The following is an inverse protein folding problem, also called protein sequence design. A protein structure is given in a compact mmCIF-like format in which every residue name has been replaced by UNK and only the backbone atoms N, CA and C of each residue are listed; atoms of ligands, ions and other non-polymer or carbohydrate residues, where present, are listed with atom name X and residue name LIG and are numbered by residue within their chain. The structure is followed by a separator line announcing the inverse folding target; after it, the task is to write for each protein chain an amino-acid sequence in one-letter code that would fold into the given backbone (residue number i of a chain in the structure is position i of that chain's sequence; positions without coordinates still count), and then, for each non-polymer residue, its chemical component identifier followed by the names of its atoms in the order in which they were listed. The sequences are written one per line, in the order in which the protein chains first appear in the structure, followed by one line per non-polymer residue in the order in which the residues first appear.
data_IF_601906006874
#
_entry.id   IF_601906006874
#
_cell.length_a   1.000
_cell.length_b   1.000
_cell.length_c   1.000
_cell.angle_alpha   90.00
_cell.angle_beta   90.00
_cell.angle_gamma   90.00
#
_symmetry.space_group_name_H-M   'P 1'
#
loop_
_entity.id
_entity.type
_entity.pdbx_description
1 polymer ?
#
# COMPACT_ATOMS: atom_id res chain seq x y z
N UNK A 1 -3.95 30.06 14.07
CA UNK A 1 -2.69 29.16 14.47
C UNK A 1 -2.05 28.41 13.05
N UNK A 2 -0.85 28.20 13.01
CA UNK A 2 -0.24 27.23 12.46
C UNK A 2 0.79 26.45 12.66
N UNK A 3 1.03 25.27 11.18
CA UNK A 3 1.90 24.08 11.64
C UNK A 3 3.13 24.15 11.37
N UNK A 4 4.43 24.34 12.06
CA UNK A 4 5.65 23.87 11.94
C UNK A 4 6.21 23.04 11.89
N UNK A 5 6.97 22.59 10.55
CA UNK A 5 7.33 21.35 10.19
C UNK A 5 9.15 21.42 10.06
N UNK A 6 9.57 20.92 10.98
CA UNK A 6 11.22 20.90 11.03
C UNK A 6 12.16 19.33 10.98
N UNK A 7 12.78 19.70 10.05
CA UNK A 7 13.74 18.43 9.75
C UNK A 7 15.21 18.62 10.29
N UNK A 8 14.90 17.12 10.94
CA UNK A 8 16.77 17.21 11.45
C UNK A 8 17.15 17.88 12.91
N UNK A 9 18.67 17.02 13.70
CA UNK A 9 18.77 18.45 14.86
C UNK A 9 19.41 19.99 14.46
N UNK A 10 19.73 19.76 13.38
CA UNK A 10 20.05 20.89 12.75
C UNK A 10 18.58 21.61 11.60
N UNK A 11 18.05 22.51 12.13
CA UNK A 11 16.89 22.71 11.81
C UNK A 11 17.19 23.13 9.60
N UNK A 12 16.63 21.71 8.54
CA UNK A 12 17.40 22.15 7.22
C UNK A 12 16.07 22.67 6.81
N UNK A 13 15.06 22.51 7.42
CA UNK A 13 13.65 22.74 6.27
C UNK A 13 12.39 23.58 7.65
N UNK A 14 12.07 24.41 7.35
CA UNK A 14 11.14 24.85 7.61
C UNK A 14 9.41 24.89 6.59
N UNK A 15 8.52 24.03 6.88
CA UNK A 15 7.09 24.34 6.03
C UNK A 15 6.41 25.02 7.27
N UNK A 16 6.08 25.87 6.90
CA UNK A 16 4.47 26.40 7.72
C UNK A 16 3.45 26.21 7.07
N UNK A 17 2.44 26.02 7.72
CA UNK A 17 1.14 25.08 7.10
C UNK A 17 -0.14 25.99 7.82
N UNK A 18 -1.40 26.34 6.80
CA UNK A 18 -2.11 27.11 7.93
C UNK A 18 -3.13 25.86 8.38
N UNK A 19 -3.62 26.36 9.91
CA UNK A 19 -4.45 25.30 9.90
C UNK A 19 -6.13 25.15 9.32
N UNK A 20 -6.15 23.54 8.76
CA UNK A 20 -7.26 23.72 8.41
C UNK A 20 -8.43 24.26 8.39
N UNK A 21 -9.82 24.33 8.46
CA UNK A 21 -11.26 24.89 8.99
C UNK A 21 -11.08 23.70 9.73
N UNK A 22 -11.93 23.44 10.99
CA UNK A 22 -12.91 22.67 11.93
C UNK A 22 -13.46 21.58 10.70
N UNK A 23 -13.10 20.37 11.13
CA UNK A 23 -13.44 18.77 10.32
C UNK A 23 -12.46 18.61 9.07
N UNK A 24 -11.24 19.53 8.71
CA UNK A 24 -10.39 19.45 7.26
C UNK A 24 -9.43 18.74 7.70
N UNK A 25 -8.55 18.05 7.09
CA UNK A 25 -7.00 17.82 6.88
C UNK A 25 -6.73 18.84 5.85
N UNK A 26 -4.93 19.21 6.30
CA UNK A 26 -4.48 19.90 5.60
C UNK A 26 -3.11 18.73 5.36
N UNK A 27 -2.63 18.33 4.45
CA UNK A 27 -1.49 17.87 3.53
C UNK A 27 -0.09 18.75 3.48
N UNK A 28 1.12 17.85 4.12
CA UNK A 28 2.05 18.81 4.25
C UNK A 28 2.78 17.86 3.33
N UNK A 29 3.40 18.11 2.70
CA UNK A 29 5.07 17.28 1.87
C UNK A 29 6.39 18.09 2.40
N UNK A 30 7.22 16.99 3.04
CA UNK A 30 8.41 17.65 3.42
C UNK A 30 9.42 16.84 2.77
N UNK A 31 10.63 17.45 2.07
CA UNK A 31 11.41 16.77 1.32
C UNK A 31 12.67 16.60 1.96
N UNK A 32 13.08 15.15 2.01
CA UNK A 32 14.24 14.87 3.31
C UNK A 32 15.70 14.57 1.62
N UNK A 33 16.43 15.35 1.86
CA UNK A 33 17.66 15.06 1.40
C UNK A 33 18.13 13.82 1.98
N UNK A 34 18.17 12.85 0.63
CA UNK A 34 19.12 11.47 1.02
C UNK A 34 20.49 11.99 1.22
N UNK A 35 21.62 11.84 1.92
CA UNK A 35 22.79 12.25 1.64
C UNK A 35 23.17 11.15 1.14
N UNK A 36 23.61 11.96 -0.45
CA UNK A 36 24.15 10.26 -1.36
C UNK A 36 25.16 10.25 -1.45
N UNK A 37 26.15 10.34 -0.70
CA UNK A 37 27.17 10.10 0.04
C UNK A 37 27.26 8.83 1.10
N UNK A 38 26.28 8.84 1.77
CA UNK A 38 26.26 7.45 3.02
C UNK A 38 25.77 6.60 3.16
N UNK A 39 26.68 5.57 2.94
CA UNK A 39 25.91 4.09 2.92
C UNK A 39 25.90 3.51 3.81
N UNK A 40 25.01 4.65 5.33
CA UNK A 40 24.56 3.53 6.37
C UNK A 40 23.39 5.00 6.24
N UNK A 41 22.32 3.72 6.97
CA UNK A 41 20.64 4.63 7.26
C UNK A 41 20.89 5.84 8.06
N UNK A 42 20.43 6.52 8.05
CA UNK A 42 20.47 7.51 9.06
C UNK A 42 19.22 7.89 9.45
N UNK A 43 18.68 7.96 10.80
CA UNK A 43 17.58 8.01 11.26
C UNK A 43 17.32 9.71 11.62
N UNK A 44 16.55 10.69 11.07
CA UNK A 44 16.66 12.17 10.94
C UNK A 44 14.86 12.15 12.15
N UNK A 45 15.53 12.77 13.06
CA UNK A 45 14.25 13.48 13.63
C UNK A 45 12.86 14.36 12.48
N UNK A 46 11.44 14.48 12.25
CA UNK A 46 10.87 14.76 12.27
C UNK A 46 9.81 15.30 13.01
N UNK A 47 10.00 16.71 13.28
CA UNK A 47 9.62 17.57 14.41
C UNK A 47 7.73 18.52 13.71
N UNK A 48 6.82 18.35 14.52
CA UNK A 48 5.59 19.22 13.89
C UNK A 48 5.39 19.88 15.22
N UNK A 49 5.22 21.31 15.11
CA UNK A 49 5.16 22.05 16.01
C UNK A 49 3.64 23.12 15.31
N UNK A 50 2.73 22.98 16.55
CA UNK A 50 1.68 23.63 16.41
C UNK A 50 1.74 25.19 16.84
N UNK A 51 1.68 26.27 16.38
CA UNK A 51 1.42 27.53 17.05
C UNK A 51 0.64 27.98 16.83
N UNK A 52 0.13 28.98 18.05
CA UNK A 52 -0.80 30.19 18.20
C UNK A 52 -2.19 29.02 18.57
N UNK A 53 -2.19 27.91 19.08
CA UNK A 53 -3.68 27.12 19.75
C UNK A 53 -3.72 27.82 21.56
N UNK A 54 -4.25 28.13 22.22
CA UNK A 54 -4.88 28.54 23.77
C UNK A 54 -4.89 27.17 24.47
N UNK A 55 -4.66 26.87 25.84
CA UNK A 55 -5.17 25.59 26.56
C UNK A 55 -6.66 24.74 26.50
N UNK A 56 -6.70 24.16 26.25
CA UNK A 56 -6.18 22.82 26.85
C UNK A 56 -5.36 22.63 26.67
N UNK A 57 -4.63 22.49 24.97
CA UNK A 57 -3.12 22.23 24.55
C UNK A 57 -2.18 22.52 25.02
N UNK A 58 -0.83 21.96 25.84
CA UNK A 58 0.16 22.00 26.00
C UNK A 58 0.37 23.38 25.27
N UNK A 59 0.96 24.35 25.44
CA UNK A 59 2.12 25.70 25.03
C UNK A 59 3.36 24.84 24.57
N UNK A 60 2.81 23.94 23.02
CA UNK A 60 4.13 23.51 23.20
C UNK A 60 3.84 21.76 22.42
N UNK A 61 2.72 21.71 21.99
CA UNK A 61 2.25 20.62 21.38
C UNK A 61 2.91 20.08 20.08
N UNK A 62 4.32 19.34 20.69
CA UNK A 62 5.17 18.85 19.51
C UNK A 62 5.12 17.40 19.18
N UNK A 63 4.61 17.20 18.31
CA UNK A 63 4.89 16.11 17.71
C UNK A 63 6.12 15.60 17.22
N UNK A 64 6.71 14.21 17.40
CA UNK A 64 8.04 13.99 16.88
C UNK A 64 7.93 12.56 16.66
N UNK A 65 8.48 12.25 15.24
CA UNK A 65 8.64 11.12 14.44
C UNK A 65 10.10 10.77 14.30
N UNK A 66 10.77 9.72 14.13
CA UNK A 66 11.71 8.82 13.37
C UNK A 66 11.57 8.89 12.22
N UNK A 67 11.86 9.24 11.24
CA UNK A 67 12.15 8.73 9.87
C UNK A 67 13.60 8.12 9.47
N UNK A 68 13.41 7.04 8.85
CA UNK A 68 14.54 6.13 8.69
C UNK A 68 15.10 6.81 6.99
N UNK A 69 16.31 7.66 7.12
CA UNK A 69 16.49 7.86 5.70
C UNK A 69 17.66 6.71 4.79
N UNK A 70 17.44 5.95 4.07
CA UNK A 70 18.16 4.98 3.17
C UNK A 70 18.64 5.20 2.57
N UNK A 71 20.22 5.30 1.97
CA UNK A 71 20.94 5.20 0.74
C UNK A 71 19.94 4.27 -0.42
N UNK A 72 19.31 3.22 0.39
CA UNK A 72 18.62 2.11 -0.72
C UNK A 72 17.66 2.69 -0.74
N UNK A 73 16.82 2.15 -2.40
CA UNK A 73 15.52 2.65 -2.90
C UNK A 73 14.88 1.89 -1.54
N UNK A 74 13.90 2.50 -1.38
CA UNK A 74 12.39 2.46 -0.68
C UNK A 74 11.37 2.83 -0.97
N UNK A 75 10.28 1.80 -0.41
CA UNK A 75 8.81 2.14 -1.15
C UNK A 75 8.75 1.29 -2.07
N UNK A 76 7.20 1.00 -2.49
CA UNK A 76 6.79 0.58 -3.84
C UNK A 76 6.51 1.71 -4.69
N UNK A 77 6.57 1.38 -6.06
CA UNK A 77 6.00 2.60 -7.08
C UNK A 77 4.94 1.69 -8.14
N UNK A 78 3.83 2.06 -8.14
CA UNK A 78 3.16 1.43 -9.05
C UNK A 78 2.83 2.46 -10.68
N UNK A 79 3.50 1.82 -11.31
CA UNK A 79 3.13 2.61 -12.70
C UNK A 79 2.18 1.90 -13.78
N UNK A 80 1.05 2.46 -13.74
CA UNK A 80 -0.09 1.80 -14.98
C UNK A 80 -0.10 2.70 -16.13
N UNK A 81 0.17 2.66 -17.25
CA UNK A 81 0.23 2.19 -18.59
C UNK A 81 -1.54 2.16 -19.19
N UNK A 82 -1.68 1.21 -18.70
CA UNK A 82 -3.42 1.02 -18.66
C UNK A 82 -4.23 0.89 -17.67
N UNK A 83 -4.66 2.09 -17.04
CA UNK A 83 -5.27 2.17 -15.54
C UNK A 83 -6.39 1.83 -15.36
N UNK A 84 -6.86 0.93 -14.77
CA UNK A 84 -8.72 0.79 -13.98
C UNK A 84 -8.27 1.34 -12.55
N UNK A 85 -9.31 0.17 -12.46
CA UNK A 85 -9.55 0.32 -10.84
C UNK A 85 -9.10 -0.36 -9.70
N UNK A 86 -8.20 -1.44 -10.19
CA UNK A 86 -6.97 -2.15 -9.47
C UNK A 86 -6.01 -1.43 -8.87
N UNK A 87 -5.31 -0.21 -9.24
CA UNK A 87 -4.58 0.58 -8.62
C UNK A 87 -4.96 1.44 -7.70
N UNK A 88 -6.33 1.85 -7.41
CA UNK A 88 -7.24 2.28 -6.49
C UNK A 88 -7.24 1.46 -4.86
N UNK A 89 -7.83 0.27 -5.08
CA UNK A 89 -7.48 -1.11 -4.33
C UNK A 89 -6.38 -1.83 -4.53
N UNK A 90 -5.29 -1.30 -4.94
CA UNK A 90 -3.88 -1.78 -4.71
C UNK A 90 -3.40 -1.14 -3.63
N UNK A 91 -3.27 0.43 -3.82
CA UNK A 91 -2.45 1.14 -3.30
C UNK A 91 -2.87 1.61 -1.80
N UNK A 92 -3.78 0.85 -1.10
CA UNK A 92 -3.35 1.03 0.56
C UNK A 92 -3.07 -0.02 1.05
N UNK A 93 -3.00 -1.40 0.27
CA UNK A 93 -2.40 -2.17 0.17
C UNK A 93 -0.68 -2.41 0.26
N UNK A 94 -0.04 -1.58 -0.44
CA UNK A 94 1.20 -1.34 -0.58
C UNK A 94 1.77 -0.48 0.27
N UNK A 95 0.92 0.55 0.41
CA UNK A 95 1.25 1.63 1.82
C UNK A 95 1.55 1.08 3.35
N UNK A 96 0.60 -0.19 3.24
CA UNK A 96 0.58 -1.14 4.55
C UNK A 96 1.68 -2.26 4.33
N UNK A 97 2.00 -2.56 3.36
CA UNK A 97 2.81 -3.81 3.06
C UNK A 97 4.22 -3.54 2.52
N UNK A 98 4.61 -2.58 2.45
CA UNK A 98 5.53 -1.82 1.80
C UNK A 98 6.38 -0.72 2.76
N UNK A 99 7.86 -0.96 3.69
CA UNK A 99 8.16 0.19 3.79
C UNK A 99 8.75 1.26 3.17
N UNK A 100 8.48 2.46 3.60
CA UNK A 100 8.54 3.89 2.29
C UNK A 100 6.91 3.88 1.71
N UNK A 101 5.74 3.21 2.28
CA UNK A 101 4.85 3.25 1.14
C UNK A 101 4.56 3.17 0.21
N UNK A 102 3.49 3.34 -0.45
CA UNK A 102 3.54 2.50 -1.97
C UNK A 102 2.87 4.07 -2.77
N UNK A 103 3.57 4.56 -3.92
CA UNK A 103 3.35 5.42 -5.00
C UNK A 103 3.20 4.83 -6.29
N UNK A 104 1.20 5.73 -6.28
CA UNK A 104 0.98 5.06 -7.37
C UNK A 104 0.58 6.38 -8.73
N UNK A 105 1.17 6.04 -10.12
CA UNK A 105 1.48 6.87 -11.14
C UNK A 105 0.56 5.82 -12.34
N UNK A 106 -0.65 7.22 -12.58
CA UNK A 106 -1.43 6.65 -13.90
C UNK A 106 -1.25 7.43 -15.11
N UNK A 107 -1.21 6.96 -15.90
CA UNK A 107 -1.11 7.20 -17.37
C UNK A 107 -2.48 7.91 -18.18
N UNK A 108 -2.25 9.26 -17.87
CA UNK A 108 -3.42 9.92 -18.96
C UNK A 108 -3.09 10.33 -20.26
N UNK A 109 -2.15 10.59 -20.58
CA UNK A 109 -1.56 10.67 -22.51
C UNK A 109 -0.14 9.93 -22.17
N UNK A 110 0.42 10.39 -23.37
CA UNK A 110 1.51 9.55 -23.91
C UNK A 110 2.52 9.99 -22.81
N UNK A 111 3.24 11.54 -22.18
CA UNK A 111 4.09 12.43 -21.49
C UNK A 111 3.39 12.86 -20.29
N UNK A 112 1.74 12.52 -20.02
CA UNK A 112 0.88 13.05 -19.07
C UNK A 112 0.47 12.37 -17.90
N UNK A 113 1.11 12.34 -16.44
CA UNK A 113 0.61 11.52 -15.50
C UNK A 113 -0.14 11.99 -14.52
N UNK A 114 -0.47 11.06 -13.52
CA UNK A 114 -1.17 11.27 -12.21
C UNK A 114 -0.99 10.44 -11.33
N UNK A 115 -0.49 11.27 -10.03
CA UNK A 115 -0.54 10.47 -8.91
C UNK A 115 -1.54 10.17 -8.24
N UNK A 116 -1.81 9.11 -7.98
CA UNK A 116 -3.39 8.74 -7.33
C UNK A 116 -2.92 8.62 -5.93
N UNK A 117 -3.87 8.95 -5.08
CA UNK A 117 -3.95 9.39 -3.80
C UNK A 117 -5.20 10.17 -2.86
N UNK A 118 -5.27 10.21 -2.08
CA UNK A 118 -6.54 10.90 -1.13
C UNK A 118 -7.27 11.79 -2.16
N UNK A 119 -6.28 13.27 -3.03
CA UNK A 119 -6.27 13.79 -3.70
C UNK A 119 -5.51 13.61 -5.27
N UNK A 120 -5.87 13.27 -5.82
CA UNK A 120 -5.22 12.61 -7.10
C UNK A 120 -4.29 14.59 -7.74
N UNK A 121 -2.84 14.33 -8.13
CA UNK A 121 -1.97 15.57 -8.22
C UNK A 121 -1.74 15.24 -10.13
N UNK A 122 -2.39 16.37 -10.92
CA UNK A 122 -2.39 16.07 -12.62
C UNK A 122 -0.65 16.93 -12.54
N UNK A 123 -0.19 16.93 -13.88
CA UNK A 123 0.58 17.09 -14.36
C UNK A 123 2.28 17.04 -13.50
N UNK A 124 2.42 15.51 -13.32
CA UNK A 124 3.73 14.53 -13.35
C UNK A 124 3.95 14.30 -14.82
N UNK A 125 5.61 14.77 -14.97
CA UNK A 125 6.31 14.78 -16.07
C UNK A 125 6.72 12.77 -16.23
N UNK A 126 6.83 12.47 -17.45
CA UNK A 126 7.61 10.81 -17.51
C UNK A 126 8.73 10.60 -16.44
N UNK A 127 9.83 11.72 -17.05
CA UNK A 127 10.97 11.41 -16.29
C UNK A 127 10.90 11.76 -14.60
N UNK A 128 9.85 12.46 -13.91
CA UNK A 128 9.46 11.91 -12.89
C UNK A 128 9.13 10.99 -12.26
N UNK A 129 8.54 10.23 -13.45
CA UNK A 129 7.81 8.69 -12.95
C UNK A 129 8.79 7.77 -13.15
N UNK A 130 9.61 8.22 -14.36
CA UNK A 130 10.80 7.20 -14.48
C UNK A 130 11.60 7.32 -13.33
N UNK A 131 12.20 8.06 -12.81
CA UNK A 131 12.86 8.58 -11.38
C UNK A 131 12.77 7.56 -10.19
N UNK A 132 11.14 7.86 -10.01
CA UNK A 132 10.39 7.46 -9.06
C UNK A 132 10.56 5.63 -9.13
N UNK A 133 10.30 5.12 -10.30
CA UNK A 133 10.47 3.76 -10.66
C UNK A 133 11.65 3.19 -10.71
N UNK A 134 12.47 3.85 -10.43
CA UNK A 134 14.09 3.75 -10.39
C UNK A 134 14.81 4.27 -9.45
N UNK A 135 13.85 4.62 -8.05
CA UNK A 135 14.26 4.62 -6.78
C UNK A 135 13.61 3.68 -5.66
N UNK A 136 12.48 2.99 -6.57
CA UNK A 136 11.38 2.20 -5.67
C UNK A 136 12.47 0.93 -5.49
N UNK A 137 11.76 0.05 -4.10
CA UNK A 137 12.27 -1.44 -3.59
C UNK A 137 11.38 -2.04 -4.49
N UNK A 138 10.16 -1.70 -5.31
CA UNK A 138 9.23 -2.94 -5.62
C UNK A 138 8.56 -2.08 -6.87
N UNK A 139 8.70 -2.20 -7.83
CA UNK A 139 7.97 -1.85 -8.80
C UNK A 139 6.60 -2.99 -9.23
N UNK A 140 5.59 -1.84 -9.49
CA UNK A 140 4.74 -3.05 -9.71
C UNK A 140 4.22 -1.74 -11.26
N UNK A 141 3.92 -2.52 -12.13
CA UNK A 141 3.89 -2.83 -13.75
C UNK A 141 1.92 -2.83 -14.14
N UNK A 142 1.21 -1.83 -14.50
CA UNK A 142 0.35 -2.58 -14.84
C UNK A 142 -0.02 -1.93 -16.66
N UNK A 143 -0.02 -3.44 -17.38
CA UNK A 143 -0.44 -2.92 -19.01
C UNK A 143 0.28 -3.91 -19.42
N UNK A 144 -0.07 -3.84 -20.62
CA UNK A 144 0.58 -4.55 -21.71
C UNK A 144 1.79 -4.82 -22.12
N UNK A 145 1.87 -6.27 -21.44
CA UNK A 145 3.57 -6.75 -21.97
C UNK A 145 4.29 -6.28 -23.27
N UNK A 146 3.53 -6.37 -24.12
CA UNK A 146 3.97 -6.50 -25.45
C UNK A 146 4.24 -4.79 -26.14
N UNK A 147 3.14 -3.97 -25.26
CA UNK A 147 3.19 -3.01 -25.55
C UNK A 147 4.06 -1.65 -24.76
N UNK A 148 4.91 -2.12 -23.50
CA UNK A 148 5.30 -1.32 -22.71
C UNK A 148 5.83 -0.19 -23.22
N UNK A 149 6.28 1.22 -22.58
CA UNK A 149 7.62 1.45 -23.03
C UNK A 149 8.73 1.46 -22.48
N UNK A 150 9.65 1.65 -23.96
CA UNK A 150 11.22 1.13 -23.33
C UNK A 150 12.04 1.29 -22.08
N UNK A 151 11.97 2.57 -21.37
CA UNK A 151 11.78 2.86 -20.14
C UNK A 151 11.24 2.08 -18.82
N UNK A 152 10.33 1.54 -19.30
CA UNK A 152 9.39 0.69 -17.98
C UNK A 152 9.84 -0.67 -17.91
N UNK A 153 9.94 -0.82 -19.46
CA UNK A 153 10.73 -2.72 -19.76
C UNK A 153 11.86 -2.73 -19.20
N UNK A 154 12.85 -2.03 -19.05
CA UNK A 154 14.44 -1.90 -19.06
C UNK A 154 14.21 -2.07 -17.08
N UNK A 155 13.22 -0.45 -16.72
CA UNK A 155 13.40 -0.26 -15.28
C UNK A 155 13.09 -2.02 -14.77
N UNK A 156 12.19 -2.19 -15.20
CA UNK A 156 11.46 -3.78 -14.71
C UNK A 156 12.59 -4.63 -14.46
N UNK A 157 13.55 -4.76 -15.50
CA UNK A 157 14.40 -6.15 -15.74
C UNK A 157 15.21 -5.93 -14.78
N UNK A 158 15.70 -4.00 -14.17
CA UNK A 158 17.00 -4.00 -13.31
C UNK A 158 16.27 -3.83 -12.16
N UNK A 159 15.22 -4.55 -11.28
CA UNK A 159 14.44 -4.39 -10.10
C UNK A 159 15.12 -5.47 -9.63
N UNK A 160 15.37 -5.89 -8.73
CA UNK A 160 15.56 -7.08 -7.73
C UNK A 160 13.80 -7.49 -7.32
N UNK A 161 12.86 -7.17 -7.48
CA UNK A 161 11.49 -7.24 -6.61
C UNK A 161 10.91 -6.31 -8.33
N UNK A 162 9.42 -7.10 -8.91
CA UNK A 162 8.71 -6.76 -9.29
C UNK A 162 7.63 -7.41 -8.90
N UNK A 163 6.14 -6.96 -9.53
CA UNK A 163 5.12 -7.37 -10.00
C UNK A 163 4.07 -6.97 -11.23
N UNK A 164 3.90 -7.67 -12.29
CA UNK A 164 3.26 -7.13 -13.15
C UNK A 164 1.81 -7.81 -13.08
N UNK A 165 0.66 -6.62 -13.28
CA UNK A 165 -0.80 -6.66 -14.05
C UNK A 165 -1.30 -6.24 -15.09
N UNK A 166 -0.98 -7.87 -15.75
CA UNK A 166 -1.18 -8.10 -17.12
C UNK A 166 -2.58 -7.59 -17.92
N UNK A 167 -2.56 -6.66 -19.19
CA UNK A 167 -3.34 -6.34 -19.69
C UNK A 167 -3.44 -6.30 -21.41
N UNK A 168 -2.32 -7.44 -21.45
CA UNK A 168 -2.35 -7.61 -23.01
C UNK A 168 -1.49 -9.17 -23.32
N UNK A 169 -1.87 -9.53 -24.24
CA UNK A 169 -0.30 -10.55 -24.56
C UNK A 169 0.89 -10.23 -24.79
N UNK A 170 2.22 -11.22 -24.11
CA UNK A 170 3.37 -10.90 -24.26
C UNK A 170 4.12 -11.16 -23.84
N UNK A 171 5.82 -11.08 -23.64
CA UNK A 171 6.44 -11.47 -22.85
C UNK A 171 6.77 -10.68 -22.13
N UNK A 172 6.49 -11.08 -20.43
CA UNK A 172 7.02 -10.20 -19.04
C UNK A 172 7.98 -10.10 -19.17
N UNK A 173 8.95 -8.67 -18.51
CA UNK A 173 10.11 -8.55 -18.77
C UNK A 173 10.46 -9.12 -17.13
N UNK A 174 11.75 -9.70 -17.49
CA UNK A 174 12.86 -10.27 -16.44
C UNK A 174 11.90 -11.55 -16.07
N UNK A 175 10.86 -12.01 -16.36
CA UNK A 175 10.52 -13.14 -15.46
C UNK A 175 10.53 -14.58 -16.42
N UNK A 176 10.87 -14.59 -17.28
CA UNK A 176 10.41 -16.05 -18.68
C UNK A 176 8.77 -16.30 -18.91
N UNK A 177 7.96 -15.47 -18.23
CA UNK A 177 6.54 -15.63 -18.31
C UNK A 177 6.01 -14.78 -19.85
N UNK A 178 5.43 -15.80 -20.60
CA UNK A 178 4.97 -14.93 -21.66
C UNK A 178 3.26 -15.26 -21.25
N UNK A 179 2.79 -14.08 -21.61
CA UNK A 179 1.26 -14.05 -21.54
C UNK A 179 0.53 -14.06 -23.32
N UNK A 180 -0.56 -14.63 -23.26
CA UNK A 180 -1.29 -15.02 -24.35
C UNK A 180 -2.46 -14.34 -24.46
N UNK A 181 -2.81 -14.56 -25.60
CA UNK A 181 -4.35 -13.84 -25.70
C UNK A 181 -5.20 -13.93 -24.50
N UNK A 182 -5.95 -13.38 -23.97
CA UNK A 182 -7.60 -13.88 -23.34
C UNK A 182 -7.79 -15.48 -23.64
N UNK A 183 -8.06 -15.72 -22.01
CA UNK A 183 -8.92 -17.53 -22.24
C UNK A 183 -10.41 -16.97 -22.74
N UNK A 184 -10.97 -17.57 -23.08
CA UNK A 184 -12.14 -17.56 -23.60
C UNK A 184 -13.15 -18.03 -22.49
N UNK A 185 -14.60 -17.93 -22.25
CA UNK A 185 -15.43 -17.96 -20.87
C UNK A 185 -15.02 -17.39 -19.49
N UNK A 186 -15.95 -17.47 -18.54
CA UNK A 186 -15.64 -17.37 -17.01
C UNK A 186 -14.83 -17.55 -16.35
N UNK A 187 -13.95 -16.93 -15.70
CA UNK A 187 -13.26 -18.15 -14.77
C UNK A 187 -13.47 -16.92 -13.48
N UNK A 188 -13.21 -18.25 -13.07
CA UNK A 188 -13.68 -17.91 -11.47
C UNK A 188 -12.42 -18.20 -10.56
N UNK A 189 -12.28 -17.78 -9.79
CA UNK A 189 -10.66 -17.78 -8.75
C UNK A 189 -11.39 -19.17 -7.66
N UNK A 190 -10.61 -20.45 -7.84
CA UNK A 190 -10.40 -21.45 -7.05
C UNK A 190 -9.46 -21.23 -5.37
N UNK A 191 -10.40 -21.77 -4.91
CA UNK A 191 -10.26 -22.19 -2.94
C UNK A 191 -10.28 -23.65 -2.68
N UNK A 192 -9.32 -24.22 -1.85
CA UNK A 192 -8.42 -23.55 -1.27
C UNK A 192 -7.42 -23.53 -2.57
N UNK A 193 -6.14 -22.35 -2.32
CA UNK A 193 -4.86 -21.89 -3.26
C UNK A 193 -4.23 -22.82 -3.16
N UNK A 194 -3.33 -23.21 -4.46
CA UNK A 194 -2.03 -24.20 -4.31
C UNK A 194 -1.44 -23.51 -3.20
N UNK A 195 -0.80 -24.81 -2.62
CA UNK A 195 0.50 -24.87 -1.49
C UNK A 195 1.82 -23.64 -1.68
N UNK A 196 1.89 -22.95 -1.23
CA UNK A 196 3.07 -21.70 -1.57
C UNK A 196 3.36 -20.85 -0.47
N UNK A 197 4.46 -19.88 -1.08
CA UNK A 197 4.64 -18.64 0.18
C UNK A 197 3.64 -17.85 0.55
N UNK A 198 2.64 -17.59 -0.29
CA UNK A 198 1.39 -16.51 -0.30
C UNK A 198 0.47 -17.49 0.39
N UNK A 199 0.21 -19.25 0.33
CA UNK A 199 -1.67 -19.95 0.48
C UNK A 199 -1.76 -19.51 1.71
N UNK A 200 -0.77 -19.11 3.09
CA UNK A 200 -1.27 -18.70 4.36
C UNK A 200 -2.15 -17.63 4.34
N UNK A 201 -1.84 -16.16 3.81
CA UNK A 201 -2.41 -15.22 3.48
C UNK A 201 -4.50 -15.81 2.71
N UNK A 202 -4.29 -16.94 2.71
CA UNK A 202 -5.53 -16.87 1.65
C UNK A 202 -6.31 -18.00 1.88
N UNK A 203 -5.84 -18.52 3.28
CA UNK A 203 -6.76 -19.61 4.18
C UNK A 203 -8.22 -18.84 5.17
N UNK A 204 -9.08 -19.68 4.72
CA UNK A 204 -10.73 -18.92 5.37
C UNK A 204 -11.71 -18.27 4.66
N UNK A 205 -11.09 -18.12 3.09
CA UNK A 205 -11.99 -17.46 2.57
C UNK A 205 -12.80 -18.59 1.34
N UNK A 206 -13.95 -18.24 0.90
CA UNK A 206 -14.26 -19.40 0.08
C UNK A 206 -14.67 -18.02 -1.17
N UNK A 207 -14.11 -18.66 -2.41
CA UNK A 207 -14.03 -18.01 -3.68
C UNK A 207 -15.22 -17.96 -4.51
N UNK A 208 -16.21 -19.47 -3.93
CA UNK A 208 -17.45 -19.87 -4.75
C UNK A 208 -18.35 -18.00 -4.95
N UNK A 209 -18.46 -17.20 -4.11
CA UNK A 209 -19.49 -15.95 -3.92
C UNK A 209 -18.56 -14.71 -4.96
N UNK A 210 -17.61 -15.09 -5.25
CA UNK A 210 -16.51 -13.98 -5.74
C UNK A 210 -17.41 -14.07 -7.20
N UNK A 211 -17.37 -12.78 -7.91
CA UNK A 211 -17.52 -12.66 -9.14
C UNK A 211 -16.25 -12.74 -9.72
N UNK A 212 -16.90 -13.48 -11.09
CA UNK A 212 -15.86 -13.94 -11.93
C UNK A 212 -14.65 -12.36 -12.29
N UNK A 213 -13.49 -13.34 -12.91
CA UNK A 213 -12.49 -12.06 -13.45
C UNK A 213 -13.02 -11.53 -14.39
N UNK A 214 -12.39 -10.46 -14.76
CA UNK A 214 -13.29 -9.54 -16.02
C UNK A 214 -12.25 -10.20 -17.37
N UNK A 215 -10.82 -10.93 -17.00
CA UNK A 215 -10.37 -11.43 -18.27
C UNK A 215 -9.67 -11.95 -17.57
N UNK A 216 -9.22 -13.63 -18.30
CA UNK A 216 -7.69 -14.28 -17.85
C UNK A 216 -6.82 -13.94 -19.05
N UNK A 217 -5.71 -13.63 -18.76
CA UNK A 217 -4.76 -13.99 -19.87
C UNK A 217 -4.02 -15.52 -19.98
N UNK A 218 -3.57 -16.59 -20.83
CA UNK A 218 -2.92 -17.55 -21.13
C UNK A 218 -1.55 -17.04 -20.47
N UNK A 219 -1.03 -18.66 -20.22
CA UNK A 219 0.41 -18.58 -19.74
C UNK A 219 1.28 -19.92 -20.61
N UNK A 220 2.82 -19.40 -20.83
CA UNK A 220 3.22 -20.05 -21.43
C UNK A 220 4.42 -20.68 -20.62
N UNK A 221 4.20 -20.39 -19.30
CA UNK A 221 4.71 -20.97 -18.26
C UNK A 221 4.36 -22.24 -17.63
N UNK A 222 5.15 -23.23 -17.02
CA UNK A 222 4.17 -23.75 -16.64
C UNK A 222 3.38 -23.45 -15.14
N UNK A 223 2.36 -24.03 -14.64
CA UNK A 223 1.76 -23.79 -13.58
C UNK A 223 2.49 -23.90 -12.46
N UNK A 224 3.94 -24.58 -12.22
CA UNK A 224 5.24 -23.81 -11.17
C UNK A 224 4.89 -22.72 -10.66
N UNK A 225 4.57 -22.91 -9.60
CA UNK A 225 4.73 -20.68 -8.86
C UNK A 225 3.27 -20.36 -8.99
N UNK A 226 2.16 -20.66 -9.26
CA UNK A 226 1.04 -20.66 -9.21
C UNK A 226 0.33 -20.46 -7.77
N UNK A 227 -0.07 -19.29 -7.60
CA UNK A 227 -0.70 -18.65 -6.01
C UNK A 227 -1.88 -18.37 -5.83
N UNK A 228 -2.62 -18.35 -6.76
CA UNK A 228 -4.11 -18.60 -7.20
C UNK A 228 -4.35 -18.75 -8.32
N UNK A 229 -5.30 -20.04 -8.28
CA UNK A 229 -5.55 -20.33 -9.52
C UNK A 229 -7.09 -20.25 -9.91
N UNK A 230 -7.73 -20.40 -11.37
CA UNK A 230 -8.99 -19.86 -11.58
C UNK A 230 -9.69 -20.62 -12.76
N UNK A 231 -10.99 -21.68 -12.68
CA UNK A 231 -11.45 -22.58 -13.11
C UNK A 231 -12.57 -21.82 -14.19
N UNK A 232 -12.35 -22.40 -15.45
CA UNK A 232 -13.69 -22.26 -16.08
C UNK A 232 -14.92 -22.24 -15.62
N UNK A 233 -16.24 -21.68 -15.34
CA UNK A 233 -17.32 -22.30 -15.46
C UNK A 233 -17.61 -22.74 -13.88
N UNK A 234 -16.29 -22.97 -13.08
CA UNK A 234 -16.38 -23.72 -12.01
C UNK A 234 -15.92 -25.45 -11.87
N UNK A 235 -15.73 -25.63 -13.00
CA UNK A 235 -15.63 -27.14 -13.42
C UNK A 235 -14.60 -27.25 -14.63
N UNK A 236 -14.48 -26.70 -16.01
CA UNK A 236 -13.30 -26.48 -16.41
C UNK A 236 -11.69 -26.76 -15.71
N UNK A 237 -10.70 -26.54 -16.58
CA UNK A 237 -9.86 -26.86 -16.55
C UNK A 237 -8.89 -25.75 -15.83
N UNK A 238 -8.17 -26.32 -15.01
CA UNK A 238 -7.56 -25.09 -13.69
C UNK A 238 -6.51 -24.27 -14.40
N UNK A 239 -6.83 -22.78 -14.39
CA UNK A 239 -5.10 -21.92 -14.63
C UNK A 239 -4.78 -21.51 -13.79
N UNK A 240 -3.98 -20.80 -14.04
CA UNK A 240 -2.96 -19.71 -12.95
C UNK A 240 -3.99 -18.27 -13.40
N UNK A 241 -4.00 -17.93 -12.19
CA UNK A 241 -4.79 -16.83 -11.99
C UNK A 241 -4.03 -15.53 -12.06
N UNK A 242 -2.66 -15.84 -10.46
CA UNK A 242 -1.40 -15.43 -10.35
C UNK A 242 -0.65 -16.11 -9.95
N UNK A 243 0.95 -15.33 -10.64
CA UNK A 243 2.16 -16.84 -10.30
C UNK A 243 2.99 -16.02 -9.60
N UNK A 244 4.25 -16.45 -9.13
CA UNK A 244 5.17 -16.09 -8.51
C UNK A 244 6.03 -16.81 -9.04
N UNK A 245 7.94 -16.47 -8.81
CA UNK A 245 8.77 -17.11 -9.56
C UNK A 245 9.95 -16.30 -8.97
N UNK A 246 11.46 -16.78 -9.23
CA UNK A 246 12.48 -16.72 -9.24
C UNK A 246 13.07 -16.52 -10.32
N UNK A 247 14.42 -15.90 -10.39
CA UNK A 247 15.28 -15.96 -11.48
C UNK A 247 16.55 -15.29 -10.89
N UNK A 248 18.11 -16.22 -10.70
CA UNK A 248 18.66 -15.90 -9.69
C UNK A 248 18.26 -15.20 -8.50
N UNK A 249 18.79 -13.47 -7.71
CA UNK A 249 18.01 -13.14 -6.26
C UNK A 249 17.06 -12.52 -6.84
N UNK A 250 16.44 -12.20 -8.14
CA UNK A 250 15.39 -11.33 -8.16
C UNK A 250 14.12 -12.42 -8.04
N UNK A 251 13.14 -12.00 -7.53
CA UNK A 251 11.98 -12.17 -6.91
C UNK A 251 10.69 -11.56 -8.25
N UNK A 252 10.13 -12.19 -8.93
CA UNK A 252 8.71 -11.81 -9.60
C UNK A 252 7.26 -12.43 -9.13
N UNK A 253 6.25 -11.22 -9.24
CA UNK A 253 4.97 -11.74 -9.47
C UNK A 253 4.46 -11.07 -11.09
N UNK A 254 3.28 -12.23 -11.38
CA UNK A 254 2.42 -12.10 -12.72
C UNK A 254 1.26 -12.29 -11.71
N UNK A 255 -0.03 -11.44 -12.24
CA UNK A 255 -1.30 -11.67 -12.40
C UNK A 255 -1.71 -11.54 -13.44
N UNK A 256 -2.07 -12.87 -14.21
CA UNK A 256 -3.37 -12.83 -15.48
C UNK A 256 -4.05 -12.32 -15.22
N UNK A 257 -5.20 -12.16 -14.04
CA UNK A 257 -6.80 -12.03 -14.25
C UNK A 257 -6.42 -10.91 -13.66
N UNK A 258 -7.67 -10.05 -15.04
CA UNK A 258 -8.28 -8.73 -14.47
C UNK A 258 -9.37 -8.61 -14.00
N UNK A 259 -10.03 -7.54 -13.39
CA UNK A 259 -10.96 -7.46 -12.25
C UNK A 259 -10.83 -7.84 -10.87
N UNK A 260 -10.01 -8.28 -10.01
CA UNK A 260 -9.89 -8.93 -9.11
C UNK A 260 -10.46 -7.61 -7.89
N UNK A 261 -10.41 -6.24 -8.30
CA UNK A 261 -10.40 -5.22 -7.58
C UNK A 261 -12.34 -5.57 -7.27
N UNK A 262 -13.03 -6.13 -7.90
CA UNK A 262 -14.08 -6.24 -7.97
C UNK A 262 -14.45 -7.62 -6.95
N UNK A 263 -13.51 -7.92 -6.40
CA UNK A 263 -13.52 -8.78 -5.24
C UNK A 263 -13.35 -7.92 -3.51
N UNK A 264 -12.50 -6.69 -3.90
CA UNK A 264 -12.70 -5.76 -2.60
C UNK A 264 -13.76 -4.78 -2.89
N UNK A 265 -14.52 -4.41 -4.01
CA UNK A 265 -15.31 -3.88 -3.74
C UNK A 265 -16.71 -4.08 -3.31
N UNK A 266 -16.91 -5.42 -3.18
CA UNK A 266 -18.29 -5.89 -2.47
C UNK A 266 -17.93 -6.40 -1.16
N UNK A 267 -17.10 -6.01 -0.11
CA UNK A 267 -16.94 -5.87 0.67
C UNK A 267 -16.45 -7.21 1.16
N UNK A 268 -16.77 -7.85 2.69
CA UNK A 268 -16.21 -9.23 3.21
C UNK A 268 -16.84 -10.27 2.26
N UNK A 269 -16.42 -11.23 2.13
CA UNK A 269 -15.35 -11.81 2.42
C UNK A 269 -14.16 -11.66 1.37
N UNK A 270 -14.55 -11.12 -0.06
CA UNK A 270 -13.91 -10.67 -0.64
C UNK A 270 -12.54 -10.04 -0.62
N UNK A 271 -13.35 -8.86 0.06
CA UNK A 271 -12.09 -7.95 0.16
C UNK A 271 -10.79 -8.75 0.83
N UNK A 272 -11.04 -9.33 1.90
CA UNK A 272 -10.12 -10.49 2.42
C UNK A 272 -9.80 -10.86 1.74
N UNK A 273 -9.68 -11.72 0.92
CA UNK A 273 -8.88 -12.64 -0.16
C UNK A 273 -8.06 -11.74 -1.10
N UNK A 274 -8.84 -10.10 -1.68
CA UNK A 274 -8.38 -9.62 -2.27
C UNK A 274 -6.57 -8.95 -1.24
N UNK A 275 -6.91 -8.36 -0.12
CA UNK A 275 -5.72 -8.25 0.70
C UNK A 275 -4.39 -8.72 0.63
N UNK A 276 -5.22 -10.41 1.23
CA UNK A 276 -4.28 -11.76 1.25
C UNK A 276 -3.50 -11.87 0.05
N UNK A 277 -4.23 -12.17 -0.97
CA UNK A 277 -3.47 -12.22 -2.17
C UNK A 277 -2.24 -10.81 -2.62
N UNK A 278 -3.15 -9.68 -2.70
CA UNK A 278 -1.35 -9.14 -2.72
C UNK A 278 -0.52 -8.44 -1.78
N UNK A 279 -1.29 -8.58 -0.33
CA UNK A 279 -0.10 -8.39 0.75
C UNK A 279 0.59 -9.87 0.84
N UNK A 280 0.12 -11.43 0.59
CA UNK A 280 1.09 -12.23 0.85
C UNK A 280 2.44 -12.19 -0.43
N UNK A 281 1.70 -11.51 -1.72
CA UNK A 281 2.57 -12.04 -2.80
C UNK A 281 3.61 -10.57 -2.81
N UNK A 282 3.27 -9.16 -2.15
CA UNK A 282 3.98 -8.47 -1.77
C UNK A 282 5.25 -8.20 -1.12
N UNK A 283 4.70 -9.12 0.32
CA UNK A 283 5.60 -9.31 1.40
C UNK A 283 6.74 -10.74 0.80
N UNK A 284 6.14 -11.30 0.17
CA UNK A 284 7.31 -12.43 -0.26
C UNK A 284 8.16 -11.82 -1.22
N UNK A 285 8.08 -10.40 -2.34
CA UNK A 285 8.62 -10.06 -2.84
C UNK A 285 9.64 -8.83 -2.77
N UNK A 286 9.05 -8.20 -1.46
CA UNK A 286 9.79 -7.52 -0.23
C UNK A 286 10.89 -8.25 0.43
N UNK A 287 10.42 -9.14 1.12
CA UNK A 287 10.88 -10.14 1.78
C UNK A 287 12.31 -10.42 1.89
N UNK A 288 13.48 -9.61 1.05
CA UNK A 288 14.79 -10.13 0.81
C UNK A 288 14.96 -11.27 1.92
N UNK A 289 15.99 -12.29 1.56
CA UNK A 289 16.38 -13.28 2.20
C UNK A 289 17.14 -12.95 3.63
N UNK A 290 16.82 -11.89 4.24
CA UNK A 290 17.62 -11.28 5.47
C UNK A 290 16.18 -10.32 6.33
N UNK A 291 15.10 -10.96 6.95
CA UNK A 291 14.95 -10.96 7.52
C UNK A 291 15.09 -9.70 8.74
N UNK A 292 14.72 -8.29 8.82
CA UNK A 292 15.30 -7.76 9.60
C UNK A 292 15.14 -8.44 11.16
N UNK A 293 15.95 -8.32 12.22
CA UNK A 293 16.53 -9.41 13.18
C UNK A 293 15.24 -8.62 14.39
N UNK A 294 14.88 -7.38 14.41
CA UNK A 294 13.76 -7.49 15.37
C UNK A 294 12.86 -5.82 14.60
N UNK A 295 11.67 -6.14 14.94
CA UNK A 295 10.77 -5.31 14.43
C UNK A 295 9.73 -4.50 15.43
N UNK A 296 9.65 -3.01 15.71
CA UNK A 296 8.80 -2.65 16.63
C UNK A 296 7.43 -3.31 16.17
N UNK A 297 6.29 -3.29 16.46
CA UNK A 297 5.14 -3.77 16.18
C UNK A 297 4.03 -1.97 15.88
N UNK A 298 4.83 -1.60 16.88
CA UNK A 298 3.57 -0.27 17.15
C UNK A 298 4.37 0.96 15.97
N UNK A 299 3.64 1.61 15.30
CA UNK A 299 4.71 2.75 14.96
C UNK A 299 4.70 3.89 16.15
N UNK A 300 4.11 3.64 16.43
CA UNK A 300 3.91 5.48 17.47
C UNK A 300 3.85 4.82 18.56
N UNK A 301 4.25 4.92 19.88
CA UNK A 301 4.40 4.94 21.19
C UNK A 301 3.83 5.79 22.24
N UNK A 302 2.76 5.99 22.60
CA UNK A 302 2.26 6.52 23.72
C UNK A 302 2.47 7.09 25.08
N UNK A 303 2.58 7.52 25.91
CA UNK A 303 2.84 7.56 27.03
C UNK A 303 2.23 6.64 28.24
N UNK A 304 2.87 5.23 28.81
CA UNK A 304 1.88 4.62 29.13
C UNK A 304 1.86 3.34 28.60
N UNK A 305 2.33 3.35 27.21
CA UNK A 305 1.99 2.03 26.42
C UNK A 305 3.07 1.05 26.43
N UNK A 306 3.56 -0.13 26.84
CA UNK A 306 4.02 -1.01 26.44
C UNK A 306 4.88 -0.76 24.82
N UNK A 307 6.30 -0.98 24.47
CA UNK A 307 6.82 -1.05 23.48
C UNK A 307 6.73 -2.22 22.93
N UNK A 308 6.20 -2.90 22.03
CA UNK A 308 6.13 -4.12 21.21
C UNK A 308 7.18 -4.46 20.40
N UNK A 309 7.86 -5.38 20.61
CA UNK A 309 8.77 -6.10 19.18
C UNK A 309 8.57 -7.14 18.96
N UNK A 310 8.81 -7.86 17.68
CA UNK A 310 8.48 -8.71 16.99
C UNK A 310 10.15 -9.44 16.00
N UNK A 311 10.42 -10.18 16.83
CA UNK A 311 11.94 -11.02 16.81
C UNK A 311 11.49 -12.06 14.79
N UNK A 312 12.63 -12.01 13.72
CA UNK A 312 12.71 -13.19 13.02
C UNK A 312 12.74 -14.36 13.78
N UNK A 313 12.32 -15.32 13.12
CA UNK A 313 12.16 -16.91 13.59
C UNK A 313 13.75 -17.18 13.70
N UNK A 314 14.66 -17.29 12.93
CA UNK A 314 15.68 -17.38 12.92
C UNK A 314 16.80 -16.60 13.73
N UNK A 315 16.37 -15.42 14.74
CA UNK A 315 17.30 -15.07 15.52
C UNK A 315 17.40 -15.95 17.26
N UNK A 316 18.30 -16.07 17.37
CA UNK A 316 19.06 -16.83 18.65
C UNK A 316 19.93 -15.28 19.00
N UNK A 317 20.24 -15.93 20.57
CA UNK A 317 20.74 -14.80 21.74
C UNK A 317 20.43 -13.20 21.51
N UNK A 318 19.21 -13.26 21.76
CA UNK A 318 19.07 -11.72 21.47
C UNK A 318 19.03 -11.08 22.57
N UNK A 319 19.72 -10.09 22.61
CA UNK A 319 19.54 -9.24 23.68
C UNK A 319 18.87 -7.22 23.09
N UNK A 320 17.56 -7.53 23.76
CA UNK A 320 17.31 -6.02 23.63
C UNK A 320 17.48 -5.10 24.73
N UNK A 321 18.06 -3.72 24.48
CA UNK A 321 17.92 -2.51 25.68
C UNK A 321 17.41 -1.58 24.69
N UNK A 322 16.38 -1.34 25.72
CA UNK A 322 16.49 0.56 25.72
C UNK A 322 16.74 1.01 26.62
N UNK A 323 17.32 2.66 25.96
CA UNK A 323 18.04 3.42 26.76
C UNK A 323 17.22 4.57 26.84
N UNK A 324 17.54 5.48 27.63
CA UNK A 324 16.85 7.40 27.21
C UNK A 324 17.81 8.03 26.68
N UNK A 325 17.19 9.30 26.59
CA UNK A 325 18.01 10.05 25.97
C UNK A 325 19.61 10.47 26.68
N UNK A 326 19.54 9.97 27.49
CA UNK A 326 21.31 10.21 28.10
C UNK A 326 22.33 8.98 27.87
N UNK A 327 21.02 7.85 27.36
CA UNK A 327 21.93 6.72 26.70
C UNK A 327 21.98 5.84 27.77
N UNK A 328 21.31 5.97 28.99
CA UNK A 328 21.67 5.10 30.22
C UNK A 328 20.29 3.98 29.59
N UNK A 329 20.43 2.58 30.04
CA UNK A 329 19.75 1.32 29.87
C UNK A 329 18.80 1.70 30.56
N UNK A 330 17.25 1.86 30.60
CA UNK A 330 16.29 1.62 31.65
C UNK A 330 15.47 0.43 31.62
N UNK A 331 16.12 -0.35 30.54
CA UNK A 331 15.64 -1.79 30.89
C UNK A 331 16.15 -3.31 29.46
N UNK A 332 16.25 -4.23 29.72
CA UNK A 332 17.06 -4.75 28.87
C UNK A 332 16.20 -5.92 29.06
N UNK A 333 16.05 -7.10 28.06
CA UNK A 333 15.71 -8.41 27.60
C UNK A 333 17.06 -9.11 27.27
N UNK A 334 17.10 -10.39 27.58
CA UNK A 334 17.65 -10.95 26.68
C UNK A 334 17.28 -12.67 27.06
N UNK A 335 17.65 -13.15 25.27
CA UNK A 335 16.52 -14.52 25.30
C UNK A 335 17.54 -15.54 24.33
N UNK A 336 17.94 -16.44 25.24
CA UNK A 336 18.87 -17.23 24.03
C UNK A 336 17.64 -17.89 22.90
N UNK A 337 16.52 -18.73 23.12
CA UNK A 337 15.41 -19.06 22.53
C UNK A 337 14.31 -18.35 22.27
N UNK A 338 14.35 -17.38 20.81
CA UNK A 338 13.37 -15.85 20.78
C UNK A 338 11.92 -16.40 20.90
N UNK A 339 11.29 -15.94 21.34
CA UNK A 339 9.62 -15.93 21.70
C UNK A 339 9.70 -14.72 20.13
N UNK A 340 8.97 -14.94 19.55
CA UNK A 340 7.99 -14.29 18.46
C UNK A 340 7.74 -13.17 18.40
N UNK A 341 7.51 -13.02 20.02
CA UNK A 341 7.09 -11.16 20.56
C UNK A 341 8.13 -10.90 21.61
N UNK A 342 8.50 -10.09 21.68
CA UNK A 342 8.79 -9.38 22.78
C UNK A 342 7.68 -8.02 23.31
N UNK A 343 7.94 -7.94 24.60
CA UNK A 343 7.18 -6.90 25.05
C UNK A 343 7.87 -6.24 26.64
N UNK A 344 8.59 -4.83 26.13
CA UNK A 344 8.95 -3.95 26.68
C UNK A 344 7.92 -3.25 28.13
N UNK A 345 9.03 -2.65 29.10
CA UNK A 345 7.72 -1.52 30.30
C UNK A 345 6.96 -0.22 29.20
N UNK A 346 6.26 0.15 30.30
CA UNK A 346 5.43 1.17 29.76
C UNK A 346 6.37 2.54 29.64
N UNK A 347 6.43 3.61 28.49
CA UNK A 347 7.28 4.58 28.83
C UNK A 347 6.85 5.77 28.96
N UNK A 348 7.31 6.91 29.83
CA UNK A 348 6.93 7.67 29.99
C UNK A 348 7.10 8.60 28.66
N UNK A 349 6.80 10.18 28.48
CA UNK A 349 6.69 11.07 27.36
C UNK A 349 8.51 11.20 27.03
N UNK A 350 8.88 11.33 25.97
CA UNK A 350 10.40 11.40 25.39
C UNK A 350 10.98 10.46 24.33
N UNK A 351 12.36 11.32 24.22
CA UNK A 351 12.84 9.93 23.05
C UNK A 351 13.56 9.18 23.86
N UNK A 352 13.33 7.79 23.05
CA UNK A 352 14.00 6.62 23.28
C UNK A 352 14.81 6.31 22.39
N UNK A 353 15.82 5.64 22.41
CA UNK A 353 16.72 4.44 21.71
C UNK A 353 16.20 3.07 22.11
N UNK A 354 16.09 1.72 21.61
CA UNK A 354 16.41 0.56 21.79
C UNK A 354 17.77 0.36 20.73
N UNK A 355 19.03 -0.74 21.56
CA UNK A 355 19.65 -0.96 20.91
C UNK A 355 19.30 -2.70 21.25
N UNK A 356 19.30 -3.70 19.58
CA UNK A 356 19.34 -4.88 19.86
C UNK A 356 20.39 -5.49 19.27
N UNK A 357 21.34 -6.92 19.81
CA UNK A 357 22.11 -7.50 19.22
C UNK A 357 21.48 -8.94 19.39
N UNK A 358 22.08 -10.31 18.91
CA UNK A 358 22.19 -11.32 18.48
C UNK A 358 22.70 -11.94 17.02
N UNK A 359 22.04 -13.23 16.64
CA UNK A 359 22.70 -13.75 15.60
C UNK A 359 21.10 -14.31 15.01
N UNK A 360 21.76 -14.24 12.96
CA UNK A 360 20.66 -14.30 13.12
C UNK A 360 21.07 -15.12 11.54
N UNK A 361 20.54 -16.26 11.16
CA UNK A 361 21.75 -17.17 9.87
C UNK A 361 22.85 -17.83 10.13
N UNK A 362 23.17 -17.84 11.80
CA UNK A 362 24.84 -17.49 12.05
C UNK A 362 25.93 -16.53 11.91
N UNK A 363 25.06 -15.22 11.94
CA UNK A 363 25.93 -13.78 11.65
C UNK A 363 25.37 -13.12 12.83
N UNK A 364 26.33 -12.40 13.43
CA UNK A 364 25.92 -11.22 14.62
C UNK A 364 25.26 -10.18 13.79
N UNK A 365 24.27 -9.42 14.71
CA UNK A 365 23.80 -8.70 14.08
C UNK A 365 24.06 -7.25 15.51
N UNK A 366 23.99 -6.44 15.17
CA UNK A 366 23.66 -5.10 16.13
C UNK A 366 23.08 -4.27 15.55
N UNK A 367 21.65 -3.57 16.36
CA UNK A 367 20.92 -2.75 15.26
C UNK A 367 20.25 -1.76 16.65
N UNK A 368 20.75 -0.42 15.92
CA UNK A 368 19.83 0.53 16.55
C UNK A 368 18.83 1.26 16.22
N UNK A 369 17.97 2.19 16.99
CA UNK A 369 16.40 2.40 16.41
C UNK A 369 16.03 4.01 17.44
N UNK A 370 16.13 4.94 17.32
CA UNK A 370 15.50 6.27 17.77
C UNK A 370 13.85 5.90 17.43
N UNK A 371 13.11 6.47 18.72
CA UNK A 371 11.85 6.77 19.06
C UNK A 371 11.62 7.63 19.55
N UNK A 372 10.02 8.15 19.46
CA UNK A 372 9.50 9.21 20.30
C UNK A 372 8.03 8.70 21.20
N UNK A 373 8.47 8.78 22.57
CA UNK A 373 7.32 8.47 22.91
C UNK A 373 6.36 9.80 23.45
N UNK A 374 5.54 9.98 22.59
CA UNK A 374 4.16 10.94 22.31
C UNK A 374 3.56 11.26 23.57
N UNK A 375 3.11 12.26 24.33
CA UNK A 375 2.38 12.57 25.60
C UNK A 375 0.84 11.43 25.25
N UNK A 376 0.38 11.41 26.20
CA UNK A 376 -1.08 11.26 26.13
C UNK A 376 -1.68 12.45 26.09
N UNK A 377 -2.18 12.66 24.32
CA UNK A 377 -3.19 13.37 24.05
C UNK A 377 -3.93 13.04 23.80
N UNK A 378 -5.11 12.98 24.48
CA UNK A 378 -6.36 13.10 24.34
C UNK A 378 -6.27 12.84 22.53
N UNK A 379 -6.76 11.48 22.27
CA UNK A 379 -6.75 11.79 20.82
C UNK A 379 -7.14 12.86 20.07
N UNK A 380 -7.27 13.79 19.30
CA UNK A 380 -8.14 14.53 18.42
C UNK A 380 -9.69 13.66 18.63
N UNK A 381 -10.29 14.63 19.35
CA UNK A 381 -11.60 14.04 19.95
C UNK A 381 -12.45 13.75 19.13
N UNK A 382 -12.70 12.46 18.86
CA UNK A 382 -13.69 11.53 17.73
C UNK A 382 -14.72 11.57 19.65
N UNK A 383 -14.88 12.52 19.87
CA UNK A 383 -16.01 12.75 20.74
C UNK A 383 -16.83 13.89 20.81
N UNK A 384 -18.25 13.43 19.86
CA UNK A 384 -19.36 13.90 19.77
C UNK A 384 -20.15 15.18 20.12
N UNK A 385 -19.43 16.04 19.12
CA UNK A 385 -20.66 17.39 18.59
C UNK A 385 -22.18 17.09 18.59
N UNK A 386 -22.25 17.51 19.81
CA UNK A 386 -23.89 17.71 20.32
C UNK A 386 -24.57 17.46 18.81
N UNK A 387 -25.45 16.76 18.95
CA UNK A 387 -26.70 16.16 17.79
C UNK A 387 -27.01 17.30 16.88
N UNK A 388 -26.14 17.69 15.73
CA UNK A 388 -26.66 18.50 14.95
C UNK A 388 -27.76 18.72 15.01
N UNK A 389 -28.23 20.02 15.65
CA UNK A 389 -29.99 20.14 15.48
C UNK A 389 -29.76 20.93 14.15
N UNK A 390 -30.31 20.19 13.03
CA UNK A 390 -30.56 20.45 11.81
C UNK A 390 -31.51 21.17 11.99
N UNK A 391 -31.46 22.42 12.15
CA UNK A 391 -32.90 23.75 11.77
C UNK A 391 -32.63 23.65 10.62
N UNK A 392 -33.88 23.20 9.46
CA UNK A 392 -33.52 22.89 7.95
C UNK A 392 -33.25 24.62 8.32
N UNK A 393 -32.48 24.44 6.95
CA UNK A 393 -31.60 26.13 6.80
C UNK A 393 -33.16 26.47 5.36
N UNK A 394 -33.40 27.40 5.65
CA UNK A 394 -34.44 28.10 4.86
C UNK A 394 -33.67 28.51 3.57
N UNK A 395 -34.58 28.24 2.36
CA UNK A 395 -34.22 27.69 1.04
C UNK A 395 -33.18 28.95 0.35
N UNK A 396 -31.99 28.49 0.66
CA UNK A 396 -30.60 29.38 0.02
C UNK A 396 -30.87 28.81 -1.51
N UNK A 397 -31.41 30.13 -2.07
CA UNK A 397 -31.05 30.49 -3.23
C UNK A 397 -29.69 29.75 -4.37
N UNK A 398 -29.66 28.59 -5.32
CA UNK A 398 -29.01 28.40 -5.89
C UNK A 398 -28.44 29.42 -6.86
N UNK A 399 -27.14 29.64 -6.37
CA UNK A 399 -26.32 30.28 -7.46
C UNK A 399 -26.33 29.51 -8.52
N UNK A 400 -26.60 29.64 -9.88
CA UNK A 400 -26.65 28.59 -10.99
C UNK A 400 -25.31 28.84 -12.02
N UNK A 401 -24.20 27.66 -12.34
CA UNK A 401 -23.31 28.11 -13.53
C UNK A 401 -24.31 27.42 -14.43
N UNK A 402 -23.95 27.55 -15.20
CA UNK A 402 -24.60 27.53 -16.52
C UNK A 402 -23.60 26.71 -17.36
N UNK A 403 -24.61 25.42 -17.82
CA UNK A 403 -23.81 23.95 -18.70
C UNK A 403 -22.97 23.03 -17.72
N UNK A 404 -23.06 21.81 -17.72
CA UNK A 404 -24.40 20.88 -19.09
C UNK A 404 -24.52 19.48 -17.68
N UNK A 405 -25.38 19.56 -16.92
CA UNK A 405 -26.32 18.53 -16.72
C UNK A 405 -26.90 17.46 -18.14
N UNK A 406 -25.95 16.60 -18.29
CA UNK A 406 -26.41 15.78 -19.73
C UNK A 406 -28.12 15.46 -19.29
N UNK A 407 -28.76 15.87 -20.72
CA UNK A 407 -30.70 15.79 -20.56
C UNK A 407 -30.88 14.27 -19.94
N UNK A 408 -31.84 13.60 -18.61
CA UNK A 408 -31.67 12.52 -18.34
C UNK A 408 -33.17 12.01 -19.07
N UNK A 409 -33.17 12.96 -19.67
CA UNK A 409 -34.79 12.13 -20.98
C UNK A 409 -34.29 10.98 -22.37
N UNK A 410 -33.52 10.95 -22.55
CA UNK A 410 -32.64 9.72 -23.45
C UNK A 410 -32.57 8.47 -22.35
N UNK A 411 -32.34 9.17 -21.52
CA UNK A 411 -32.34 7.59 -20.43
C UNK A 411 -33.67 6.89 -20.32
N UNK A 412 -34.52 7.91 -19.88
CA UNK A 412 -35.88 7.85 -19.68
C UNK A 412 -36.66 6.76 -21.05
N UNK A 413 -36.30 7.67 -22.39
CA UNK A 413 -36.91 7.14 -23.36
C UNK A 413 -36.63 5.70 -23.68
N UNK A 414 -35.17 5.70 -23.40
CA UNK A 414 -34.74 4.43 -23.49
C UNK A 414 -35.52 3.15 -22.77
N UNK A 415 -35.35 3.63 -21.00
CA UNK A 415 -36.34 2.63 -20.60
C UNK A 415 -37.67 2.20 -20.96
N UNK A 416 -38.67 3.13 -21.53
CA UNK A 416 -39.77 3.56 -21.75
C UNK A 416 -39.89 2.61 -22.91
N UNK A 417 -38.84 2.30 -24.16
CA UNK A 417 -38.46 1.54 -25.74
C UNK A 417 -38.62 -0.05 -24.74
N UNK A 418 -37.48 -0.06 -24.35
CA UNK A 418 -37.73 -1.16 -23.73
C UNK A 418 -38.76 -1.96 -22.74
N UNK A 419 -39.30 -1.43 -22.19
CA UNK A 419 -40.42 -1.48 -21.38
C UNK A 419 -41.45 -1.82 -22.97
N UNK A 420 -41.49 -1.06 -23.72
CA UNK A 420 -42.81 -1.55 -24.60
C UNK A 420 -42.20 -2.21 -25.60
N UNK A 421 -41.03 -2.97 -25.78
CA UNK A 421 -40.48 -3.42 -26.61
C UNK A 421 -41.12 -5.25 -25.74
N UNK A 422 -40.04 -5.14 -24.42
CA UNK A 422 -40.61 -6.18 -23.84
C UNK A 422 -42.36 -7.15 -23.70
N UNK A 423 -43.13 -5.73 -23.38
CA UNK A 423 -44.70 -5.87 -23.89
C UNK A 423 -44.91 -6.46 -25.28
N UNK A 424 -44.67 -5.66 -26.35
CA UNK A 424 -44.94 -6.25 -27.61
C UNK A 424 -44.38 -7.91 -27.86
N UNK A 425 -43.00 -8.23 -27.01
CA UNK A 425 -42.72 -8.91 -27.04
C UNK A 425 -43.50 -10.46 -26.37
N UNK A 426 -44.03 -9.90 -25.27
CA UNK A 426 -45.27 -10.68 -24.85
C UNK A 426 -46.21 -10.93 -25.16
N UNK A 427 -46.53 -10.23 -26.05
CA UNK A 427 -47.74 -9.81 -26.71
C UNK A 427 -48.12 -10.75 -27.87
N UNK A 428 -46.57 -11.11 -28.69
CA UNK A 428 -46.97 -11.47 -30.03
C UNK A 428 -46.03 -12.89 -29.64
N UNK A 429 -46.24 -13.61 -28.48
CA UNK A 429 -45.69 -14.76 -28.21
C UNK A 429 -44.26 -15.26 -28.12
N UNK A 430 -43.48 -14.62 -28.55
CA UNK A 430 -42.03 -14.66 -28.62
C UNK A 430 -41.69 -14.65 -27.08
N UNK A 431 -40.94 -15.67 -26.78
CA UNK A 431 -39.71 -15.85 -25.10
C UNK A 431 -39.06 -15.20 -25.70
#
# INVERSE_FOLDING_TARGET
ARVRVELGPDVSEVTNVELPAAGRTAEVLVRIGADASSDSSRWTPLDVHIEGMAPPWDAGARFRQWVQVSPEPTGAVLVSVDPDWESRYLAPVLERSVPGGGRVFLRLDEDSWVRSGVRPVRGWSETSVRRAAEGATLLLVQGDPGNLPAWLEEASRRRPAVMYLVRGPGSVPGTGVAATEPLPGEWYAETPPPAGPVSAHLIGVDAQELPPLSRLYGSTAASDGAVLSGRRDRRGPVRPVAMIGSISERRWAVVLGEGSWRWAARGDPGISLYRGLFAGMIRWLVERSTPQPLQRVDPVVRSGDSVRWRAAPDVRDLSVQLQDTSGAVVWSHVASDTASAITGPPLGRGDARFVATGTIGGASFRMEQPFHVNGRTEELPNRVGVPLDVRPAGPMARRTVPGSDPPVWPFAAAIILLCAEWLWRRRVGLR
#
